data_IF_730462927298
#
_entry.id   IF_730462927298
#
_cell.length_a   1.000
_cell.length_b   1.000
_cell.length_c   1.000
_cell.angle_alpha   90.00
_cell.angle_beta   90.00
_cell.angle_gamma   90.00
#
_symmetry.space_group_name_H-M   'P 1'
#
loop_
_entity.id
_entity.type
_entity.pdbx_description
1 polymer ?
#
# COMPACT_ATOMS: atom_id res chain seq x y z
N UNK A 1 -8.32 -3.17 -17.56
CA UNK A 1 -8.16 -3.28 -16.25
C UNK A 1 -9.79 -4.02 -16.04
N UNK A 2 -10.68 -3.41 -15.62
CA UNK A 2 -12.17 -3.85 -15.29
C UNK A 2 -12.80 -4.82 -16.27
N UNK A 3 -11.93 -4.83 -17.58
CA UNK A 3 -12.47 -6.06 -18.82
C UNK A 3 -12.08 -7.30 -17.89
N UNK A 4 -11.03 -7.57 -17.27
CA UNK A 4 -10.69 -8.41 -16.46
C UNK A 4 -12.06 -9.31 -15.16
N UNK A 5 -13.05 -8.56 -14.77
CA UNK A 5 -13.59 -9.07 -14.31
C UNK A 5 -14.94 -9.63 -14.64
N UNK A 6 -15.02 -9.31 -15.89
CA UNK A 6 -16.18 -9.88 -17.01
C UNK A 6 -15.61 -10.91 -17.67
N UNK A 7 -14.71 -10.82 -18.61
CA UNK A 7 -14.21 -11.83 -19.42
C UNK A 7 -13.84 -12.69 -19.36
N UNK A 8 -14.33 -14.21 -19.47
CA UNK A 8 -13.87 -15.16 -18.61
C UNK A 8 -13.03 -15.52 -19.96
N UNK A 9 -11.98 -15.24 -20.24
CA UNK A 9 -11.02 -15.71 -21.34
C UNK A 9 -10.05 -14.33 -21.12
N UNK A 10 -10.06 -13.60 -19.94
CA UNK A 10 -9.07 -13.08 -19.46
C UNK A 10 -7.77 -13.98 -19.21
N UNK A 11 -6.25 -13.67 -19.99
CA UNK A 11 -5.08 -14.72 -20.29
C UNK A 11 -4.53 -14.67 -18.43
N UNK A 12 -5.10 -13.67 -17.70
CA UNK A 12 -4.47 -13.91 -16.10
C UNK A 12 -5.26 -14.29 -15.16
N UNK A 13 -6.58 -15.26 -15.81
CA UNK A 13 -7.23 -15.60 -14.82
C UNK A 13 -6.95 -17.21 -14.62
N UNK A 14 -6.64 -17.92 -15.25
CA UNK A 14 -6.20 -19.29 -14.96
C UNK A 14 -7.42 -20.03 -14.36
N UNK A 15 -7.50 -20.61 -13.26
CA UNK A 15 -8.35 -21.49 -12.63
C UNK A 15 -9.78 -20.41 -12.56
N UNK A 16 -9.54 -18.62 -12.12
CA UNK A 16 -10.07 -17.79 -11.93
C UNK A 16 -11.36 -17.68 -13.20
N UNK A 17 -10.76 -18.20 -14.50
CA UNK A 17 -11.80 -18.26 -15.19
C UNK A 17 -13.30 -18.29 -15.31
N UNK A 18 -13.34 -19.70 -14.26
CA UNK A 18 -14.37 -20.30 -13.89
C UNK A 18 -15.07 -20.06 -12.78
N UNK A 19 -13.92 -20.43 -11.32
CA UNK A 19 -14.34 -20.20 -10.20
C UNK A 19 -14.68 -18.59 -9.96
N UNK A 20 -15.51 -18.56 -8.79
CA UNK A 20 -15.62 -16.94 -8.56
C UNK A 20 -16.41 -16.17 -9.33
N UNK A 21 -17.31 -16.60 -10.42
CA UNK A 21 -18.05 -16.41 -11.23
C UNK A 21 -19.36 -15.80 -10.67
N UNK A 22 -20.09 -14.80 -10.61
CA UNK A 22 -21.78 -14.88 -10.47
C UNK A 22 -22.49 -13.42 -11.17
N UNK A 23 -23.62 -13.86 -11.23
CA UNK A 23 -23.75 -12.46 -12.77
C UNK A 23 -22.89 -12.00 -13.57
N UNK A 24 -22.09 -13.05 -14.49
CA UNK A 24 -20.86 -12.08 -15.24
C UNK A 24 -20.12 -11.91 -14.84
N UNK A 25 -19.72 -11.62 -13.34
CA UNK A 25 -18.62 -11.05 -12.97
C UNK A 25 -17.90 -12.52 -12.10
N UNK A 26 -16.48 -12.31 -12.18
CA UNK A 26 -15.61 -12.48 -10.87
C UNK A 26 -15.41 -12.09 -10.03
N UNK A 27 -15.91 -12.42 -8.66
CA UNK A 27 -16.27 -11.50 -7.18
C UNK A 27 -14.68 -11.44 -6.85
N UNK A 28 -14.68 -12.92 -6.50
CA UNK A 28 -13.18 -12.96 -5.92
C UNK A 28 -12.49 -12.76 -6.72
N UNK A 29 -11.41 -12.77 -8.38
CA UNK A 29 -10.62 -11.84 -9.09
C UNK A 29 -11.12 -10.06 -8.87
N UNK A 30 -12.77 -9.93 -8.81
CA UNK A 30 -12.40 -8.47 -8.59
C UNK A 30 -12.41 -7.57 -7.13
N UNK A 31 -12.61 -8.57 -5.89
CA UNK A 31 -11.79 -8.06 -4.60
C UNK A 31 -10.38 -8.08 -4.38
N UNK A 32 -10.06 -9.20 -4.94
CA UNK A 32 -8.55 -9.32 -5.06
C UNK A 32 -7.75 -8.28 -5.02
N UNK A 33 -8.04 -8.30 -6.99
CA UNK A 33 -7.82 -7.05 -7.65
C UNK A 33 -7.72 -5.91 -7.24
N UNK A 34 -8.81 -5.10 -6.28
CA UNK A 34 -9.16 -3.87 -6.18
C UNK A 34 -7.82 -3.77 -4.62
N UNK A 35 -8.55 -4.94 -3.87
CA UNK A 35 -7.31 -4.61 -2.70
C UNK A 35 -5.73 -4.66 -3.07
N UNK A 36 -5.62 -5.74 -4.09
CA UNK A 36 -4.05 -5.43 -4.55
C UNK A 36 -3.64 -3.98 -5.01
N UNK A 37 -4.81 -3.22 -6.12
CA UNK A 37 -4.22 -2.20 -6.12
C UNK A 37 -4.49 -0.83 -5.82
N UNK A 38 -5.57 -1.06 -4.24
CA UNK A 38 -5.79 0.07 -3.14
C UNK A 38 -3.99 0.03 -2.40
N UNK A 39 -3.82 -1.08 -2.61
CA UNK A 39 -2.28 -1.49 -1.11
C UNK A 39 -1.04 -0.67 -2.66
N UNK A 40 -0.67 -1.51 -3.44
CA UNK A 40 0.27 -1.59 -4.32
C UNK A 40 0.12 -0.30 -5.31
N UNK A 41 -0.41 -0.08 -5.88
CA UNK A 41 -0.96 0.98 -7.22
C UNK A 41 -1.14 2.64 -6.57
N UNK A 42 -1.79 2.39 -5.10
CA UNK A 42 -2.46 3.78 -4.76
C UNK A 42 -1.41 3.93 -3.50
N UNK A 43 -1.68 3.36 -2.53
CA UNK A 43 -1.29 3.32 -0.91
C UNK A 43 0.22 3.26 -0.82
N UNK A 44 1.23 2.50 -1.27
CA UNK A 44 2.32 2.57 -1.26
C UNK A 44 2.88 3.08 -1.95
N UNK A 45 2.57 3.56 -3.21
CA UNK A 45 3.26 4.82 -4.17
C UNK A 45 2.98 6.12 -3.43
N UNK A 46 2.24 6.58 -3.00
CA UNK A 46 1.73 7.85 -1.96
C UNK A 46 2.95 7.61 -1.08
N UNK A 47 2.56 6.56 -0.40
CA UNK A 47 3.83 6.81 1.10
C UNK A 47 5.11 6.91 0.60
N UNK A 48 5.61 6.31 -0.40
CA UNK A 48 6.69 6.19 -0.53
C UNK A 48 7.49 7.81 -1.40
N UNK A 49 6.20 8.60 -1.74
CA UNK A 49 6.83 9.49 -2.20
C UNK A 49 6.67 10.88 -1.37
N UNK A 50 5.59 10.46 -0.30
CA UNK A 50 5.62 11.23 1.39
C UNK A 50 6.91 11.25 1.92
N UNK A 51 7.60 9.92 2.09
CA UNK A 51 8.79 9.78 3.01
C UNK A 51 9.52 10.24 1.95
N UNK A 52 10.00 10.22 0.66
CA UNK A 52 10.90 10.75 -0.02
C UNK A 52 10.90 12.16 0.01
N UNK A 53 10.00 12.88 -0.14
CA UNK A 53 9.94 14.18 0.00
C UNK A 53 8.79 14.24 1.17
N UNK A 54 9.37 14.56 2.79
CA UNK A 54 8.39 15.16 4.00
C UNK A 54 7.60 16.61 3.54
N UNK A 55 8.71 17.61 3.33
CA UNK A 55 8.29 18.96 3.38
C UNK A 55 7.24 19.61 2.07
N UNK A 56 6.92 18.21 1.90
CA UNK A 56 5.94 18.37 0.22
C UNK A 56 4.56 17.76 0.72
N UNK A 57 4.48 16.68 1.95
CA UNK A 57 2.94 16.17 2.34
C UNK A 57 2.20 16.82 2.12
N UNK A 58 1.85 18.18 2.48
CA UNK A 58 0.92 18.47 2.60
C UNK A 58 -0.04 19.87 1.67
N UNK A 59 1.12 19.53 0.60
CA UNK A 59 0.99 20.71 -0.28
C UNK A 59 0.71 20.14 -1.79
N UNK A 60 -0.28 20.67 -2.57
CA UNK A 60 -0.84 20.27 -4.15
C UNK A 60 0.61 20.04 -4.72
N UNK A 61 0.70 18.66 -5.20
CA UNK A 61 1.37 18.70 -6.01
C UNK A 61 1.97 19.06 -7.37
N UNK A 62 0.43 19.05 -7.99
CA UNK A 62 -0.01 19.14 -9.31
C UNK A 62 -0.43 20.61 -9.44
N UNK A 63 0.18 21.87 -10.67
CA UNK A 63 -0.10 23.04 -11.08
C UNK A 63 -1.74 22.28 -11.52
N UNK A 64 -2.74 23.54 -11.84
CA UNK A 64 -3.81 23.59 -11.94
C UNK A 64 -3.73 22.98 -13.82
N UNK A 65 -2.40 23.29 -14.38
CA UNK A 65 -2.49 22.84 -15.70
C UNK A 65 -2.06 21.65 -16.06
N UNK A 66 -0.75 20.61 -14.59
CA UNK A 66 -0.64 19.91 -14.97
C UNK A 66 -1.96 18.81 -14.54
N UNK A 67 -3.14 18.89 -13.66
CA UNK A 67 -3.79 18.19 -13.46
C UNK A 67 -5.01 18.28 -14.65
N UNK A 68 -5.06 19.47 -15.39
CA UNK A 68 -6.20 19.22 -16.88
C UNK A 68 -4.85 18.02 -17.77
N UNK A 69 -4.20 18.01 -17.60
CA UNK A 69 -3.16 17.02 -18.85
C UNK A 69 -3.18 15.78 -18.07
N UNK A 70 -2.84 15.25 -16.70
CA UNK A 70 -3.06 14.23 -16.41
C UNK A 70 -4.86 13.49 -16.15
N UNK A 71 -5.66 14.49 -16.53
CA UNK A 71 -6.96 13.81 -16.29
C UNK A 71 -7.11 13.56 -18.49
N UNK A 72 -6.93 14.61 -18.89
CA UNK A 72 -6.75 14.30 -20.39
C UNK A 72 -5.82 13.02 -20.76
N UNK A 73 -4.80 12.76 -20.27
CA UNK A 73 -4.07 11.40 -20.45
C UNK A 73 -4.85 9.95 -19.97
N UNK A 74 -5.69 10.39 -18.63
CA UNK A 74 -6.33 9.22 -18.13
C UNK A 74 -7.29 9.10 -19.45
N UNK A 75 -8.26 9.95 -19.59
CA UNK A 75 -9.45 10.08 -20.64
C UNK A 75 -8.99 9.09 -21.70
N UNK A 76 -7.76 9.68 -22.57
CA UNK A 76 -7.02 9.28 -23.47
C UNK A 76 -6.50 7.76 -23.08
N UNK A 77 -6.07 7.30 -21.89
CA UNK A 77 -5.71 5.96 -21.68
C UNK A 77 -6.69 4.84 -21.70
N UNK A 78 -7.65 5.71 -21.13
CA UNK A 78 -9.29 4.84 -21.19
C UNK A 78 -9.96 4.55 -22.57
N UNK A 79 -9.78 5.64 -23.40
CA UNK A 79 -10.28 5.14 -24.77
C UNK A 79 -9.16 4.21 -25.34
N UNK A 80 -8.30 4.86 -25.63
CA UNK A 80 -7.20 3.33 -26.01
C UNK A 80 -7.40 2.24 -25.93
N UNK A 81 -7.74 2.00 -24.39
CA UNK A 81 -7.92 1.01 -23.63
C UNK A 81 -9.32 0.34 -23.93
N UNK A 82 -10.14 0.97 -24.32
CA UNK A 82 -11.28 0.39 -24.57
C UNK A 82 -11.02 -0.06 -26.65
N UNK A 83 -10.49 0.39 -27.25
CA UNK A 83 -9.77 0.32 -29.08
C UNK A 83 -8.57 -0.95 -28.87
N UNK A 84 -8.02 -0.86 -27.67
CA UNK A 84 -7.14 -2.06 -28.11
C UNK A 84 -7.48 -3.47 -26.86
N UNK A 85 -8.56 -3.36 -26.38
CA UNK A 85 -9.06 -4.63 -25.65
C UNK A 85 -10.72 -4.90 -25.45
N UNK A 86 -11.45 -4.86 -27.09
CA UNK A 86 -12.59 -5.24 -26.91
C UNK A 86 -13.35 -6.01 -26.51
N UNK A 87 -14.51 -5.42 -25.43
CA UNK A 87 -15.13 -6.86 -25.19
C UNK A 87 -16.43 -5.23 -24.20
N UNK A 88 -17.74 -6.04 -24.42
CA UNK A 88 -18.88 -5.60 -23.65
C UNK A 88 -19.34 -6.57 -22.71
N UNK A 89 -19.07 -5.66 -21.52
CA UNK A 89 -19.39 -6.59 -20.15
C UNK A 89 -21.01 -6.49 -20.10
N UNK A 90 -21.70 -5.61 -21.11
CA UNK A 90 -22.48 -5.08 -20.85
C UNK A 90 -23.50 -4.32 -20.15
N UNK A 91 -24.64 -3.13 -19.91
CA UNK A 91 -24.90 -2.21 -19.79
C UNK A 91 -24.98 -2.09 -18.02
N UNK A 92 -25.82 -3.23 -17.50
CA UNK A 92 -25.92 -3.72 -16.44
C UNK A 92 -24.95 -3.70 -15.46
N UNK A 93 -23.43 -4.47 -16.17
CA UNK A 93 -22.23 -4.20 -15.87
C UNK A 93 -21.80 -2.91 -15.37
N UNK A 94 -22.19 -2.57 -16.55
CA UNK A 94 -21.34 -0.78 -16.41
C UNK A 94 -21.94 0.01 -15.34
N UNK A 95 -23.30 -0.08 -15.43
CA UNK A 95 -24.01 0.75 -13.93
C UNK A 95 -23.94 0.55 -13.21
N UNK A 96 -23.64 -0.86 -12.36
CA UNK A 96 -23.17 -1.71 -11.01
C UNK A 96 -21.57 -1.08 -10.62
N UNK A 97 -20.65 -0.72 -11.76
CA UNK A 97 -19.52 -0.14 -11.78
C UNK A 97 -19.70 1.17 -11.25
N UNK A 98 -20.07 1.72 -12.42
CA UNK A 98 -20.72 2.94 -11.64
C UNK A 98 -21.36 3.43 -10.43
N UNK A 99 -22.16 2.87 -10.31
CA UNK A 99 -22.94 2.32 -8.77
C UNK A 99 -21.96 2.38 -7.69
N UNK A 100 -21.19 1.10 -8.11
CA UNK A 100 -20.33 0.67 -6.76
C UNK A 100 -19.30 1.74 -6.28
N UNK A 101 -18.53 2.30 -7.76
CA UNK A 101 -17.57 3.09 -6.87
C UNK A 101 -18.44 5.09 -6.59
N UNK A 102 -19.36 4.82 -7.09
CA UNK A 102 -20.15 6.09 -6.34
C UNK A 102 -20.50 5.57 -4.81
N UNK A 103 -20.88 4.60 -4.31
CA UNK A 103 -21.15 3.80 -3.05
C UNK A 103 -19.60 3.99 -1.87
N UNK A 104 -18.77 3.41 -2.87
CA UNK A 104 -17.50 3.70 -2.20
C UNK A 104 -16.75 4.80 -1.74
N UNK A 105 -16.91 5.71 -3.14
CA UNK A 105 -16.66 6.95 -2.79
C UNK A 105 -17.61 8.01 -1.57
N UNK A 106 -18.78 6.95 -1.88
CA UNK A 106 -19.43 7.96 -0.46
C UNK A 106 -19.28 7.67 1.06
N UNK A 107 -19.06 5.89 1.08
CA UNK A 107 -18.57 5.60 2.19
C UNK A 107 -16.64 5.75 2.67
N UNK A 108 -16.47 6.40 1.55
CA UNK A 108 -14.87 6.84 1.79
C UNK A 108 -15.05 8.10 2.71
N UNK A 109 -15.99 9.11 2.57
CA UNK A 109 -15.94 10.26 3.21
C UNK A 109 -16.13 10.12 4.90
N UNK A 110 -16.74 8.37 5.28
CA UNK A 110 -16.95 8.57 6.29
C UNK A 110 -16.08 7.58 7.26
N UNK A 111 -14.94 7.64 6.72
CA UNK A 111 -14.31 6.67 7.24
C UNK A 111 -13.21 8.22 7.63
N UNK A 112 -12.86 7.94 9.31
CA UNK A 112 -12.26 9.29 10.40
C UNK A 112 -10.69 9.02 10.08
N UNK A 113 -10.47 10.43 9.70
CA UNK A 113 -8.93 10.81 9.98
C UNK A 113 -8.19 10.16 11.78
N UNK A 114 -7.47 9.24 11.11
CA UNK A 114 -6.90 8.17 12.13
C UNK A 114 -5.73 9.59 12.68
N UNK A 115 -5.73 10.53 13.33
CA UNK A 115 -4.82 11.34 13.91
C UNK A 115 -4.34 10.08 15.13
N UNK A 116 -2.40 10.26 14.90
CA UNK A 116 -1.97 9.41 16.21
C UNK A 116 -1.94 10.13 17.32
N UNK A 117 -2.82 9.90 18.29
CA UNK A 117 -2.94 9.75 19.76
C UNK A 117 -2.12 9.67 20.60
N UNK A 118 -0.82 8.86 20.31
CA UNK A 118 0.20 8.60 21.03
C UNK A 118 1.41 8.65 20.00
N UNK A 119 2.39 8.86 20.14
CA UNK A 119 3.71 9.00 19.28
C UNK A 119 4.96 7.90 19.98
N UNK A 120 4.12 6.62 20.64
CA UNK A 120 4.70 5.60 20.90
C UNK A 120 4.59 4.10 21.03
N UNK A 121 4.78 3.94 19.25
CA UNK A 121 4.39 2.30 19.22
C UNK A 121 5.50 1.98 19.13
N UNK A 122 5.77 0.80 20.34
CA UNK A 122 7.13 -0.28 20.87
C UNK A 122 6.71 -1.03 19.78
N UNK A 123 6.54 -1.30 18.66
CA UNK A 123 6.92 -2.63 17.30
C UNK A 123 7.75 -2.56 16.39
N UNK A 124 9.09 -3.40 16.69
CA UNK A 124 10.30 -3.50 15.34
C UNK A 124 10.10 -3.60 14.50
N UNK A 125 10.74 -3.46 13.53
CA UNK A 125 10.91 -3.57 12.10
C UNK A 125 10.86 -5.29 11.96
N UNK A 126 11.54 -6.13 13.15
CA UNK A 126 11.51 -7.38 12.76
C UNK A 126 9.83 -8.31 12.90
N UNK A 127 9.08 -6.98 13.53
CA UNK A 127 7.50 -7.80 13.12
C UNK A 127 6.89 -7.26 12.36
N UNK A 128 7.56 -5.67 11.55
CA UNK A 128 6.66 -5.17 10.57
C UNK A 128 7.18 -5.68 9.08
N UNK A 129 8.41 -6.21 8.91
CA UNK A 129 8.84 -6.71 7.84
C UNK A 129 7.78 -7.61 7.16
N UNK A 130 7.81 -8.96 8.00
CA UNK A 130 7.07 -9.83 8.14
C UNK A 130 5.92 -9.63 7.94
N UNK A 131 4.98 -8.66 8.42
CA UNK A 131 3.74 -8.56 8.81
C UNK A 131 3.39 -8.07 7.57
N UNK A 132 4.29 -6.91 6.74
CA UNK A 132 3.87 -6.58 5.74
C UNK A 132 4.26 -7.42 4.07
N UNK A 133 5.09 -8.78 4.46
CA UNK A 133 5.25 -9.44 3.60
C UNK A 133 3.95 -10.57 3.47
N UNK A 134 3.25 -10.45 4.87
CA UNK A 134 2.48 -12.19 4.79
C UNK A 134 0.90 -11.17 4.06
N UNK A 135 0.83 -9.71 3.94
CA UNK A 135 -0.41 -9.58 3.65
C UNK A 135 -0.49 -9.88 1.94
N UNK A 136 0.56 -9.80 1.27
CA UNK A 136 0.50 -9.51 -0.38
C UNK A 136 0.26 -11.72 0.00
N UNK A 137 1.46 -12.16 0.49
CA UNK A 137 1.50 -14.18 0.40
C UNK A 137 0.24 -14.36 0.62
N UNK A 138 -0.40 -14.29 2.26
CA UNK A 138 -1.80 -14.75 2.36
C UNK A 138 -2.50 -14.65 1.20
N UNK A 139 -2.79 -13.48 0.69
CA UNK A 139 -3.91 -12.97 -0.25
C UNK A 139 -3.73 -13.34 -1.72
N UNK A 140 -2.35 -13.92 -1.85
CA UNK A 140 -1.87 -14.10 -3.37
C UNK A 140 -1.79 -15.87 -3.54
N UNK A 141 -1.73 -16.13 -2.19
CA UNK A 141 -2.29 -17.58 -2.49
C UNK A 141 -3.53 -17.78 -2.19
N UNK A 142 -4.17 -17.35 -0.96
CA UNK A 142 -6.00 -17.28 -0.89
C UNK A 142 -6.85 -17.47 -2.11
N UNK A 143 -6.45 -16.19 -2.62
CA UNK A 143 -7.03 -15.91 -4.09
C UNK A 143 -7.03 -16.36 -5.48
N UNK A 144 -5.65 -16.83 -5.21
CA UNK A 144 -5.43 -17.71 -6.96
C UNK A 144 -5.14 -19.22 -6.36
N UNK A 145 -5.74 -19.80 -5.55
CA UNK A 145 -5.37 -21.17 -5.48
C UNK A 145 -6.85 -21.91 -5.61
N UNK A 146 -8.06 -21.38 -5.12
CA UNK A 146 -8.94 -22.39 -5.15
C UNK A 146 -9.14 -23.12 -4.09
N UNK A 147 -8.25 -22.91 -3.14
CA UNK A 147 -8.39 -23.89 -1.50
C UNK A 147 -9.44 -23.98 -1.06
N UNK A 148 -9.92 -22.90 -0.79
CA UNK A 148 -11.49 -22.80 -0.33
C UNK A 148 -12.69 -23.32 -1.71
N UNK A 149 -13.64 -24.94 -1.60
CA UNK A 149 -13.77 -25.09 -3.26
C UNK A 149 -14.97 -24.41 -3.21
N UNK A 150 -15.74 -23.42 -2.49
CA UNK A 150 -17.15 -22.24 -2.66
C UNK A 150 -15.93 -20.89 -2.29
N UNK A 151 -16.39 -20.37 -3.17
CA UNK A 151 -16.06 -18.99 -3.70
C UNK A 151 -16.95 -17.83 -2.74
N UNK A 152 -17.41 -18.03 -2.37
CA UNK A 152 -17.97 -17.54 -1.27
C UNK A 152 -17.49 -17.51 -0.18
N UNK A 153 -16.63 -18.28 -0.05
CA UNK A 153 -16.09 -18.81 0.93
C UNK A 153 -14.89 -17.95 1.47
N UNK A 154 -14.06 -18.02 0.05
CA UNK A 154 -12.92 -17.31 -0.21
C UNK A 154 -12.85 -15.88 -0.08
N UNK A 155 -14.59 -15.17 -0.19
CA UNK A 155 -14.27 -13.83 -0.27
C UNK A 155 -14.93 -13.76 0.76
N UNK A 156 -15.40 -14.77 1.97
CA UNK A 156 -15.40 -14.21 3.04
C UNK A 156 -14.67 -14.22 3.90
N UNK A 157 -13.68 -15.40 4.24
CA UNK A 157 -11.93 -15.28 4.65
C UNK A 157 -11.26 -14.03 3.49
N UNK A 158 -11.23 -13.59 2.52
CA UNK A 158 -10.91 -12.54 2.17
C UNK A 158 -11.26 -11.20 3.12
N UNK A 159 -12.20 -11.19 3.18
CA UNK A 159 -12.84 -9.89 4.13
C UNK A 159 -12.65 -9.68 5.72
N UNK A 160 -12.37 -11.24 5.89
CA UNK A 160 -12.36 -11.46 7.58
C UNK A 160 -10.69 -10.46 7.52
N UNK A 161 -9.92 -10.95 6.79
CA UNK A 161 -8.48 -10.88 7.08
C UNK A 161 -7.91 -9.62 6.29
N UNK A 162 -8.83 -8.93 5.15
CA UNK A 162 -8.60 -7.45 5.55
C UNK A 162 -8.67 -6.48 6.46
N UNK A 163 -9.86 -6.99 7.20
CA UNK A 163 -11.24 -6.39 8.24
C UNK A 163 -9.60 -6.49 9.46
N UNK A 164 -9.01 -7.82 9.35
CA UNK A 164 -7.98 -7.79 10.46
C UNK A 164 -7.17 -7.24 10.66
N UNK A 165 -6.23 -6.85 9.23
CA UNK A 165 -5.34 -5.93 8.96
C UNK A 165 -5.53 -4.47 9.20
N UNK A 166 -6.97 -4.12 8.79
CA UNK A 166 -7.00 -2.82 9.06
C UNK A 166 -7.72 -2.59 10.68
N UNK A 167 -8.01 -3.61 11.55
CA UNK A 167 -8.48 -3.33 12.66
C UNK A 167 -6.94 -3.31 13.34
N UNK A 168 -5.63 -3.99 13.35
CA UNK A 168 -4.51 -4.51 13.89
C UNK A 168 -4.00 -2.97 13.30
N UNK A 169 -4.07 -2.75 11.99
CA UNK A 169 -3.00 -1.07 11.58
C UNK A 169 -3.19 -0.07 12.25
N UNK A 170 -4.86 0.06 12.25
CA UNK A 170 -5.66 1.22 12.98
C UNK A 170 -5.35 1.53 14.47
N UNK A 171 -5.52 0.50 14.87
CA UNK A 171 -5.08 0.53 16.49
C UNK A 171 -3.42 0.32 16.54
N UNK A 172 -2.71 0.37 15.75
CA UNK A 172 -1.20 0.73 15.89
C UNK A 172 -0.93 2.01 15.31
N UNK A 173 -1.71 2.83 14.69
CA UNK A 173 -1.66 4.10 13.71
C UNK A 173 -1.73 4.80 14.70
N UNK A 174 -3.15 4.78 15.92
CA UNK A 174 -3.14 5.62 17.19
C UNK A 174 -2.01 5.73 17.85
N UNK A 175 -1.17 4.81 17.88
CA UNK A 175 -0.19 4.99 18.49
C UNK A 175 0.88 5.45 18.11
N UNK A 176 0.84 5.63 16.84
CA UNK A 176 1.79 6.49 16.30
C UNK A 176 2.95 5.87 15.16
N UNK A 177 2.47 5.67 13.88
CA UNK A 177 3.87 5.10 13.36
C UNK A 177 4.78 5.77 13.12
N UNK A 178 6.29 5.48 13.51
CA UNK A 178 7.58 6.03 12.52
C UNK A 178 7.68 5.53 11.45
N UNK A 179 8.36 7.03 10.75
CA UNK A 179 8.67 6.54 9.56
C UNK A 179 9.80 5.53 9.20
N UNK A 180 10.37 5.60 9.60
CA UNK A 180 11.19 3.87 9.75
C UNK A 180 9.96 2.73 9.94
N UNK A 181 9.08 2.80 10.66
CA UNK A 181 7.94 1.43 11.22
C UNK A 181 7.19 1.75 9.74
N UNK A 182 6.42 2.29 9.10
CA UNK A 182 5.88 2.59 7.71
C UNK A 182 6.84 1.89 7.22
N UNK A 183 7.90 2.19 6.72
CA UNK A 183 9.10 1.98 5.65
C UNK A 183 9.35 0.41 6.01
N UNK A 184 9.14 -0.13 6.94
CA UNK A 184 9.38 -1.58 7.62
C UNK A 184 8.25 -2.54 7.02
N UNK A 185 6.67 -1.74 7.12
CA UNK A 185 5.43 -2.41 6.21
C UNK A 185 5.66 -2.61 5.27
N UNK A 186 5.96 -1.37 4.62
CA UNK A 186 5.98 -1.45 2.89
C UNK A 186 7.66 -1.99 2.19
N UNK A 187 8.10 -2.49 2.82
CA UNK A 187 9.49 -3.18 2.53
C UNK A 187 8.98 -4.68 2.50
N UNK A 188 8.15 -5.15 3.62
CA UNK A 188 7.55 -6.43 3.96
C UNK A 188 6.41 -6.75 2.25
N UNK A 189 5.76 -5.84 2.32
CA UNK A 189 4.97 -5.49 1.30
C UNK A 189 5.80 -5.83 -0.09
N UNK A 190 6.49 -5.24 -0.75
CA UNK A 190 7.11 -5.34 -1.43
C UNK A 190 8.16 -5.97 -1.79
N UNK A 191 8.59 -6.47 -0.41
CA UNK A 191 9.70 -7.50 -0.92
C UNK A 191 9.12 -9.06 -1.45
N UNK A 192 8.22 -9.22 -0.69
CA UNK A 192 7.19 -10.33 -1.84
C UNK A 192 7.43 -10.23 -3.35
N UNK A 193 7.09 -8.78 -3.61
CA UNK A 193 7.45 -9.16 -5.92
C UNK A 193 8.66 -9.04 -5.60
N UNK A 194 9.64 -7.97 -5.29
CA UNK A 194 10.88 -7.42 -5.54
C UNK A 194 12.00 -8.37 -5.55
N UNK A 195 11.76 -9.31 -3.98
CA UNK A 195 12.49 -10.26 -3.60
C UNK A 195 12.06 -11.98 -3.34
N UNK A 196 11.35 -12.23 -4.39
CA UNK A 196 10.38 -13.52 -4.33
C UNK A 196 9.37 -13.98 -5.31
N UNK A 197 8.38 -13.03 -5.64
CA UNK A 197 7.87 -13.31 -7.02
C UNK A 197 9.01 -12.97 -8.58
N UNK A 198 9.93 -11.78 -8.37
CA UNK A 198 10.50 -11.47 -9.42
C UNK A 198 11.37 -12.24 -9.87
N UNK A 199 12.11 -12.80 -8.89
CA UNK A 199 13.07 -14.13 -9.67
C UNK A 199 12.47 -15.24 -9.47
N UNK A 200 11.41 -15.59 -8.93
CA UNK A 200 10.65 -16.64 -9.24
C UNK A 200 10.14 -16.91 -11.00
N UNK A 201 9.37 -15.51 -11.60
CA UNK A 201 9.44 -14.80 -12.62
C UNK A 201 10.32 -15.29 -14.33
N UNK A 202 11.57 -14.87 -13.17
CA UNK A 202 12.81 -14.65 -14.06
C UNK A 202 13.37 -16.46 -14.46
N UNK A 203 13.06 -16.82 -13.55
CA UNK A 203 12.99 -18.73 -13.47
C UNK A 203 12.35 -19.22 -14.48
N UNK A 204 11.32 -18.58 -14.44
CA UNK A 204 9.58 -19.10 -15.77
C UNK A 204 10.19 -18.41 -16.94
N UNK A 205 10.90 -17.94 -17.54
CA UNK A 205 11.57 -16.98 -19.05
C UNK A 205 11.26 -15.81 -18.76
N UNK A 206 10.53 -14.66 -17.52
CA UNK A 206 10.26 -13.12 -17.54
C UNK A 206 11.61 -12.52 -17.34
N UNK A 207 12.44 -12.47 -18.58
CA UNK A 207 13.92 -11.78 -18.39
C UNK A 207 13.44 -10.12 -17.88
N UNK A 208 14.71 -9.80 -16.88
CA UNK A 208 14.84 -8.74 -16.49
C UNK A 208 14.30 -8.39 -15.04
N UNK A 209 13.33 -9.36 -14.87
CA UNK A 209 12.25 -9.20 -13.17
C UNK A 209 13.50 -9.24 -12.65
N UNK A 210 13.94 -10.20 -11.81
CA UNK A 210 15.26 -10.06 -10.92
C UNK A 210 16.24 -8.80 -10.94
N UNK A 211 16.37 -7.83 -11.76
CA UNK A 211 17.16 -6.97 -12.21
C UNK A 211 16.06 -5.35 -11.58
N UNK A 212 14.67 -5.47 -11.55
CA UNK A 212 13.97 -4.42 -11.29
C UNK A 212 13.67 -4.88 -9.77
N UNK A 213 13.66 -5.96 -9.24
CA UNK A 213 13.12 -6.52 -7.64
C UNK A 213 15.09 -5.71 -7.26
N UNK A 214 16.08 -5.83 -7.33
CA UNK A 214 17.32 -5.57 -6.97
C UNK A 214 17.17 -3.91 -7.15
N UNK A 215 16.84 -3.42 -8.16
CA UNK A 215 16.85 -1.67 -8.33
C UNK A 215 15.61 -1.08 -6.82
N UNK A 216 14.59 -1.70 -6.68
CA UNK A 216 13.55 -1.43 -5.91
C UNK A 216 14.17 -1.63 -4.75
N UNK A 217 14.93 -2.89 -4.48
CA UNK A 217 15.42 -3.41 -3.06
C UNK A 217 16.47 -1.80 -2.50
N UNK A 218 17.30 -1.65 -3.73
CA UNK A 218 18.33 -0.43 -3.44
C UNK A 218 17.37 0.97 -3.48
N UNK A 219 16.59 0.79 -4.06
CA UNK A 219 15.68 2.06 -3.77
C UNK A 219 15.56 2.38 -2.28
N UNK A 220 14.61 1.26 -1.65
CA UNK A 220 14.09 1.29 -0.26
C UNK A 220 15.08 1.34 0.41
N UNK A 221 16.46 0.67 0.16
CA UNK A 221 17.48 0.76 1.46
C UNK A 221 17.93 2.72 1.12
N UNK A 222 17.94 3.14 0.05
CA UNK A 222 18.11 4.20 0.33
C UNK A 222 17.41 5.35 0.54
N UNK A 223 16.26 4.86 0.70
CA UNK A 223 14.85 5.72 1.28
C UNK A 223 15.39 5.45 3.04
N UNK A 224 15.89 4.37 3.51
CA UNK A 224 15.85 4.03 4.80
C UNK A 224 16.75 4.99 5.37
N UNK A 225 18.18 5.49 4.26
CA UNK A 225 19.01 5.94 4.66
C UNK A 225 18.81 7.56 4.71
N UNK A 226 18.24 7.68 3.61
CA UNK A 226 17.73 9.25 3.71
C UNK A 226 16.95 9.28 5.01
N UNK A 227 16.26 8.93 5.51
CA UNK A 227 15.31 8.83 6.69
C UNK A 227 16.23 9.33 8.10
N UNK A 228 17.04 8.40 8.29
CA UNK A 228 18.02 8.00 9.25
C UNK A 228 18.82 9.14 9.43
N UNK A 229 19.38 9.87 8.45
CA UNK A 229 19.69 11.00 8.07
C UNK A 229 19.47 12.14 8.32
N UNK A 230 18.25 12.09 7.96
CA UNK A 230 17.05 13.58 8.90
C UNK A 230 16.94 13.40 10.31
N UNK A 231 17.07 12.37 10.99
CA UNK A 231 17.16 12.76 12.39
C UNK A 231 18.50 12.63 12.90
N UNK A 232 19.05 14.31 13.18
CA UNK A 232 20.31 14.31 13.84
C UNK A 232 20.11 13.16 15.31
N UNK A 233 21.25 12.67 15.28
CA UNK A 233 21.57 12.25 16.81
C UNK A 233 21.60 13.12 17.40
N UNK A 234 20.70 13.27 18.36
CA UNK A 234 20.98 14.42 19.88
C UNK A 234 22.11 13.91 20.18
N UNK A 235 23.15 14.44 19.61
CA UNK A 235 24.64 14.84 20.27
C UNK A 235 24.27 15.04 21.62
N UNK A 236 24.15 14.52 22.87
CA UNK A 236 25.01 14.68 23.81
C UNK A 236 25.61 16.12 24.13
N UNK A 237 24.58 16.97 24.95
CA UNK A 237 24.99 18.28 25.14
C UNK A 237 23.95 18.11 26.78
N UNK A 238 23.75 17.12 27.50
CA UNK A 238 23.68 17.06 28.75
C UNK A 238 24.78 17.31 29.41
N UNK A 239 25.19 18.84 29.61
CA UNK A 239 26.02 19.49 31.01
C UNK A 239 27.07 18.56 31.24
N UNK A 240 28.06 18.20 31.28
CA UNK A 240 29.17 18.37 31.66
C UNK A 240 29.51 19.88 32.12
N UNK A 241 28.92 20.34 32.97
CA UNK A 241 29.06 21.59 33.25
C UNK A 241 29.19 21.54 34.98
N UNK A 242 30.17 21.08 35.36
CA UNK A 242 30.39 20.03 36.77
C UNK A 242 30.65 21.43 37.68
N UNK A 243 30.02 21.98 38.66
CA UNK A 243 30.05 22.62 39.80
C UNK A 243 31.31 24.15 40.02
N UNK A 244 30.40 24.91 40.03
CA UNK A 244 31.32 26.02 40.90
C UNK A 244 30.23 26.40 42.39
N UNK A 245 30.73 26.72 43.66
CA UNK A 245 29.79 26.91 44.38
C UNK A 245 29.22 28.09 44.63
N UNK A 246 28.04 27.94 45.15
CA UNK A 246 28.10 29.18 46.16
C UNK A 246 28.29 30.23 46.69
N UNK A 247 28.62 31.61 46.27
CA UNK A 247 29.18 32.70 47.40
C UNK A 247 28.67 32.47 48.86
N UNK A 248 29.15 32.43 49.42
CA UNK A 248 28.76 32.63 50.75
C UNK A 248 28.57 34.02 51.53
N UNK A 249 27.43 34.94 51.72
CA UNK A 249 26.59 35.88 52.21
C UNK A 249 28.03 36.19 53.38
N UNK A 250 28.68 37.42 53.44
CA UNK A 250 29.02 37.65 54.65
C UNK A 250 28.23 39.12 55.13
N UNK A 251 27.41 39.17 56.01
CA UNK A 251 26.54 40.67 56.26
C UNK A 251 27.40 40.99 57.36
N UNK A 252 27.30 42.40 57.10
CA UNK A 252 27.31 43.59 57.48
C UNK A 252 26.68 44.92 57.49
N UNK A 253 25.90 44.78 58.67
CA UNK A 253 25.27 46.39 59.26
C UNK A 253 23.93 46.70 58.21
#
# INVERSE_FOLDING_TARGET
MVRSFFSPTWKDLGLLATYGRWLGTNWVWAEWLAIYHAIFSITIPIFLVELTYPQSKTRIWLSSRMRILFHGLLVLAIILGFFAFPYDPGVLAIGGCIATVVALSWLAKKVPNISPTQRNLKVSWRILVPLGFSVPTIFFFLFTSALIPIAAGTMIVGAILVLGYERLLSRWARRGFSDLQKLGLMTGALGFFAAFLDFILESFGRLGTSALGVAFILYLLWIRKKIILQFPRSKSSAQLGSRMPEPTDPGVR
#
